data_IF_190943203367
#
_entry.id   IF_190943203367
#
_cell.length_a   1.000
_cell.length_b   1.000
_cell.length_c   1.000
_cell.angle_alpha   90.00
_cell.angle_beta   90.00
_cell.angle_gamma   90.00
#
_symmetry.space_group_name_H-M   'P 1'
#
loop_
_entity.id
_entity.type
_entity.pdbx_description
1 polymer ?
#
# COMPACT_ATOMS: atom_id res chain seq x y z
N UNK A 1 11.72 -54.75 21.65
CA UNK A 1 11.89 -53.47 21.00
C UNK A 1 10.24 -53.44 20.70
N UNK A 2 9.77 -51.80 21.44
CA UNK A 2 8.80 -51.52 21.06
C UNK A 2 8.25 -50.19 20.49
N UNK A 3 8.16 -49.82 19.41
CA UNK A 3 8.30 -48.76 18.49
C UNK A 3 7.05 -47.94 18.56
N UNK A 4 7.02 -46.99 19.07
CA UNK A 4 5.91 -46.16 19.78
C UNK A 4 5.34 -44.60 18.36
N UNK A 5 4.41 -45.48 17.69
CA UNK A 5 3.60 -44.91 16.56
C UNK A 5 3.55 -42.89 17.12
N UNK A 6 4.08 -42.20 16.07
CA UNK A 6 3.69 -40.45 16.20
C UNK A 6 2.16 -40.71 16.11
N UNK A 7 1.89 -39.69 17.03
CA UNK A 7 -0.03 -39.30 16.43
C UNK A 7 0.31 -38.76 15.61
N UNK A 8 -1.72 -39.26 15.23
CA UNK A 8 -1.97 -38.54 13.09
C UNK A 8 -1.87 -36.92 14.23
N UNK A 9 -1.54 -35.75 12.98
CA UNK A 9 -1.35 -34.68 13.14
C UNK A 9 -2.81 -33.98 13.18
N UNK A 10 -3.16 -33.21 13.90
CA UNK A 10 -4.80 -32.81 13.53
C UNK A 10 -4.93 -32.19 12.27
N UNK A 11 -6.10 -32.41 11.74
CA UNK A 11 -6.49 -32.04 10.72
C UNK A 11 -6.52 -30.10 10.86
N UNK A 12 -6.17 -29.41 10.01
CA UNK A 12 -5.80 -28.20 10.25
C UNK A 12 -7.30 -27.31 10.68
N UNK A 13 -7.44 -26.89 11.39
CA UNK A 13 -8.11 -25.80 12.56
C UNK A 13 -8.59 -24.80 11.27
N UNK A 14 -9.91 -24.49 11.20
CA UNK A 14 -10.48 -23.40 10.15
C UNK A 14 -9.39 -22.51 10.31
N UNK A 15 -9.64 -20.98 9.56
CA UNK A 15 -9.15 -20.07 9.57
C UNK A 15 -9.38 -18.98 10.36
N UNK A 16 -10.18 -19.06 11.08
CA UNK A 16 -10.81 -17.69 11.56
C UNK A 16 -10.16 -17.32 12.47
N UNK A 17 -9.27 -18.11 13.56
CA UNK A 17 -8.41 -17.68 14.68
C UNK A 17 -7.33 -16.75 14.51
N UNK A 18 -6.85 -16.62 12.84
CA UNK A 18 -5.71 -15.86 12.94
C UNK A 18 -6.20 -14.15 12.27
N UNK A 19 -6.97 -14.14 12.07
CA UNK A 19 -7.80 -12.77 11.38
C UNK A 19 -8.27 -12.37 12.76
N UNK A 20 -9.18 -13.05 13.83
CA UNK A 20 -9.84 -12.33 14.79
C UNK A 20 -8.45 -11.92 15.63
N UNK A 21 -7.36 -12.79 15.59
CA UNK A 21 -6.11 -12.70 16.54
C UNK A 21 -5.53 -11.14 16.42
N UNK A 22 -5.14 -11.14 14.32
CA UNK A 22 -4.63 -9.85 14.03
C UNK A 22 -5.63 -8.33 14.49
N UNK A 23 -7.11 -8.82 14.57
CA UNK A 23 -7.88 -8.00 14.38
C UNK A 23 -7.87 -7.36 15.93
N UNK A 24 -7.76 -8.18 16.73
CA UNK A 24 -7.57 -7.58 18.20
C UNK A 24 -6.39 -7.23 19.31
N UNK A 25 -5.89 -6.80 17.85
CA UNK A 25 -4.61 -6.27 19.02
C UNK A 25 -5.14 -4.36 18.53
N UNK A 26 -4.28 -4.02 19.56
CA UNK A 26 -4.99 -2.35 20.15
C UNK A 26 -4.38 -1.72 19.02
N UNK A 27 -3.89 -2.06 17.52
CA UNK A 27 -3.33 -1.58 16.47
C UNK A 27 -4.56 -1.66 15.47
N UNK A 28 -5.07 -2.93 15.61
CA UNK A 28 -6.30 -3.90 14.17
C UNK A 28 -7.25 -2.89 14.71
N UNK A 29 -7.63 -2.49 15.67
CA UNK A 29 -8.77 -1.52 15.65
C UNK A 29 -8.60 -0.29 15.00
N UNK A 30 -8.92 -0.20 13.65
CA UNK A 30 -9.09 1.10 12.93
C UNK A 30 -8.25 1.23 12.35
N UNK A 31 -8.22 1.23 11.06
CA UNK A 31 -7.74 1.92 9.58
C UNK A 31 -8.07 1.18 7.90
N UNK A 32 -9.28 0.86 7.86
CA UNK A 32 -9.54 0.48 6.46
C UNK A 32 -10.90 1.70 5.99
N UNK A 33 -11.02 2.79 6.40
CA UNK A 33 -11.65 3.85 5.53
C UNK A 33 -11.24 4.80 5.24
N UNK A 34 -9.87 4.71 4.51
CA UNK A 34 -9.28 5.29 3.20
C UNK A 34 -8.27 4.41 2.26
N UNK A 35 -7.95 4.96 1.42
CA UNK A 35 -7.36 4.67 0.02
C UNK A 35 -5.91 4.40 0.16
N UNK A 36 -5.57 4.31 1.57
CA UNK A 36 -3.61 4.29 2.15
C UNK A 36 -3.67 5.01 3.56
N UNK A 37 -2.53 5.24 3.54
CA UNK A 37 -1.79 5.72 5.39
C UNK A 37 -2.12 7.57 4.97
N UNK A 38 -2.90 7.95 5.51
CA UNK A 38 -2.56 9.19 5.68
C UNK A 38 -1.22 10.12 6.56
N UNK A 39 -1.05 11.03 5.48
CA UNK A 39 0.16 12.13 6.14
C UNK A 39 -0.88 13.57 6.24
N UNK A 40 -0.40 13.73 7.51
CA UNK A 40 -1.13 15.18 7.55
C UNK A 40 -3.01 14.96 6.48
N UNK A 41 -3.21 16.19 5.97
CA UNK A 41 -4.33 15.96 5.20
C UNK A 41 -4.18 15.30 3.50
N UNK A 42 -3.49 14.67 3.04
CA UNK A 42 -2.64 14.19 1.90
C UNK A 42 -2.99 12.37 2.51
N UNK A 43 -3.39 11.62 1.42
CA UNK A 43 -3.04 10.51 1.61
C UNK A 43 -1.80 9.77 0.25
N UNK A 44 -1.30 8.94 1.06
CA UNK A 44 -0.28 8.69 0.42
C UNK A 44 -0.41 7.13 -0.82
N UNK A 45 -0.31 7.37 -1.92
CA UNK A 45 -0.34 6.29 -2.94
C UNK A 45 1.19 5.93 -3.46
N UNK A 46 1.03 4.44 -3.60
CA UNK A 46 1.83 4.06 -4.54
C UNK A 46 1.62 3.68 -5.97
N UNK A 47 2.54 4.29 -7.00
CA UNK A 47 2.47 3.97 -8.26
C UNK A 47 3.49 3.23 -8.83
N UNK A 48 2.87 2.74 -9.60
CA UNK A 48 3.58 1.70 -10.83
C UNK A 48 3.77 2.32 -12.33
N UNK A 49 4.91 2.64 -12.87
CA UNK A 49 5.33 3.44 -14.09
C UNK A 49 6.03 3.09 -14.96
N UNK A 50 6.58 3.25 -15.97
CA UNK A 50 7.40 2.55 -17.11
C UNK A 50 8.55 3.14 -16.82
N UNK A 51 10.32 2.70 -16.78
CA UNK A 51 11.15 3.63 -16.28
C UNK A 51 11.90 4.90 -16.65
N UNK A 52 11.69 4.61 -18.43
CA UNK A 52 11.67 5.36 -19.41
C UNK A 52 10.52 6.87 -19.33
N UNK A 53 9.40 6.71 -18.69
CA UNK A 53 8.49 7.65 -18.29
C UNK A 53 8.88 8.37 -16.90
N UNK A 54 9.71 7.64 -15.91
CA UNK A 54 9.91 8.14 -14.17
C UNK A 54 11.62 9.12 -15.13
N UNK A 55 11.97 8.50 -16.06
CA UNK A 55 12.93 9.49 -16.32
C UNK A 55 13.06 10.88 -16.91
N UNK A 56 11.88 11.18 -18.22
CA UNK A 56 11.02 12.10 -18.23
C UNK A 56 10.45 13.02 -17.31
N UNK A 57 10.05 12.35 -16.22
CA UNK A 57 9.12 13.19 -15.03
C UNK A 57 10.58 13.93 -14.56
N UNK A 58 11.13 13.24 -14.11
CA UNK A 58 12.37 13.59 -13.28
C UNK A 58 13.27 14.53 -14.01
N UNK A 59 13.99 14.81 -15.46
CA UNK A 59 13.93 15.67 -15.95
C UNK A 59 13.29 16.63 -15.93
N UNK A 60 11.94 16.57 -16.17
CA UNK A 60 11.25 17.78 -16.31
C UNK A 60 10.64 18.30 -15.24
N UNK A 61 11.04 17.42 -13.75
CA UNK A 61 11.11 18.70 -12.54
C UNK A 61 12.09 19.24 -12.07
N UNK A 62 13.06 19.01 -12.77
CA UNK A 62 14.66 19.02 -12.25
C UNK A 62 15.15 21.02 -13.48
N UNK A 63 14.29 20.73 -14.03
CA UNK A 63 13.98 21.93 -15.30
C UNK A 63 12.75 23.04 -14.37
N UNK A 64 12.02 22.36 -13.74
CA UNK A 64 10.92 23.49 -13.30
C UNK A 64 11.54 24.03 -11.55
N UNK A 65 12.53 22.93 -11.20
CA UNK A 65 12.88 23.81 -9.63
C UNK A 65 11.89 23.06 -8.80
N UNK A 66 11.14 21.63 -9.26
CA UNK A 66 9.93 20.83 -8.52
C UNK A 66 10.75 19.44 -7.75
N UNK A 67 9.46 18.84 -6.99
CA UNK A 67 9.78 17.78 -6.96
C UNK A 67 9.23 17.19 -7.63
N UNK A 68 9.25 15.47 -7.96
CA UNK A 68 8.62 14.35 -8.54
C UNK A 68 7.21 14.90 -7.84
N UNK A 69 7.10 14.67 -6.86
CA UNK A 69 5.76 14.55 -6.32
C UNK A 69 4.74 15.66 -6.68
N UNK A 70 5.63 17.12 -6.13
CA UNK A 70 4.71 17.86 -7.16
C UNK A 70 4.24 18.12 -8.10
N UNK A 71 5.10 17.75 -9.12
CA UNK A 71 4.95 17.67 -10.53
C UNK A 71 3.71 16.93 -10.72
N UNK A 72 3.75 15.43 -10.41
CA UNK A 72 2.83 14.86 -10.46
C UNK A 72 1.42 15.32 -9.58
N UNK A 73 1.21 16.05 -8.59
CA UNK A 73 0.36 16.46 -7.95
C UNK A 73 -0.48 17.82 -9.03
N UNK A 74 0.62 18.67 -9.53
CA UNK A 74 0.40 19.53 -10.30
C UNK A 74 -0.16 18.79 -11.56
N UNK A 75 -0.09 18.26 -12.42
CA UNK A 75 -0.08 17.17 -13.45
C UNK A 75 -1.85 16.86 -13.47
N UNK A 76 -2.22 16.26 -12.11
CA UNK A 76 -3.45 15.76 -11.84
C UNK A 76 -3.93 16.73 -11.12
N UNK A 77 -3.66 17.52 -11.03
CA UNK A 77 -4.54 18.99 -10.59
C UNK A 77 -5.27 19.85 -12.25
N UNK A 78 -3.53 19.80 -13.19
CA UNK A 78 -4.19 20.25 -14.25
C UNK A 78 -4.96 19.63 -15.18
N UNK A 79 -4.89 18.24 -15.24
CA UNK A 79 -5.58 16.88 -15.50
C UNK A 79 -7.13 17.54 -14.93
N UNK A 80 -7.59 17.39 -14.15
CA UNK A 80 -8.81 17.37 -13.20
C UNK A 80 -9.54 19.00 -13.50
N UNK A 81 -9.15 19.73 -13.47
CA UNK A 81 -9.58 21.25 -13.57
C UNK A 81 -9.59 21.50 -15.43
N UNK A 82 -8.38 21.24 -16.19
CA UNK A 82 -8.61 21.63 -17.90
C UNK A 82 -9.14 21.05 -18.49
N UNK A 83 -10.29 20.46 -17.77
CA UNK A 83 -11.34 19.26 -18.53
C UNK A 83 -10.87 18.60 -20.01
N UNK A 84 -9.64 18.03 -19.96
CA UNK A 84 -9.06 16.58 -20.68
C UNK A 84 -9.81 15.69 -20.42
#
# INVERSE_FOLDING_TARGET
MAIIRRPAAASPLPEPKAEAFIEGAPDGKGTKSGRGLKRGKKEQIAVIMAPELLDQLDAAAEKMGQSRSALISLAVFRFLNSGQ
#
